data_IF_296664777547
#
_entry.id   IF_296664777547
#
_cell.length_a   1.000
_cell.length_b   1.000
_cell.length_c   1.000
_cell.angle_alpha   90.00
_cell.angle_beta   90.00
_cell.angle_gamma   90.00
#
_symmetry.space_group_name_H-M   'P 1'
#
loop_
_entity.id
_entity.type
_entity.pdbx_description
1 polymer ?
#
# COMPACT_ATOMS: atom_id res chain seq x y z
N UNK A 1 -16.84 -16.96 16.37
CA UNK A 1 -16.43 -17.42 15.54
C UNK A 1 -16.28 -16.19 14.51
N UNK A 2 -14.95 -15.58 14.62
CA UNK A 2 -14.05 -14.83 13.87
C UNK A 2 -14.67 -15.11 12.06
N UNK A 3 -14.65 -14.28 11.56
CA UNK A 3 -14.62 -14.62 9.93
C UNK A 3 -13.19 -14.48 9.19
N UNK A 4 -13.10 -15.62 9.34
CA UNK A 4 -11.59 -15.54 8.63
C UNK A 4 -12.20 -15.86 7.15
N UNK A 5 -13.05 -15.95 6.56
CA UNK A 5 -13.80 -16.30 5.47
C UNK A 5 -12.74 -15.34 4.22
N UNK A 6 -12.26 -14.14 4.04
CA UNK A 6 -12.24 -13.35 3.33
C UNK A 6 -10.69 -13.09 3.64
N UNK A 7 -10.18 -13.40 4.25
CA UNK A 7 -8.41 -12.81 4.06
C UNK A 7 -7.30 -13.96 3.34
N UNK A 8 -6.56 -13.41 2.56
CA UNK A 8 -5.96 -14.05 1.32
C UNK A 8 -5.00 -14.76 2.18
N UNK A 9 -4.12 -15.43 1.92
CA UNK A 9 -2.72 -16.27 2.70
C UNK A 9 -1.87 -15.17 2.58
N UNK A 10 -1.50 -14.40 1.03
CA UNK A 10 -0.33 -13.10 1.81
C UNK A 10 -1.11 -12.07 3.38
N UNK A 11 -2.38 -12.36 3.21
CA UNK A 11 -2.47 -10.97 4.18
C UNK A 11 -2.44 -11.89 5.62
N UNK A 12 -2.26 -13.17 6.18
CA UNK A 12 -1.82 -14.24 7.09
C UNK A 12 -0.65 -13.98 6.83
N UNK A 13 0.44 -14.12 6.11
CA UNK A 13 1.94 -14.17 6.11
C UNK A 13 2.64 -13.40 6.60
N UNK A 14 2.10 -12.29 6.28
CA UNK A 14 2.19 -11.17 6.56
C UNK A 14 2.08 -10.56 8.13
N UNK A 15 1.06 -11.16 8.64
CA UNK A 15 -0.17 -10.89 9.90
C UNK A 15 1.06 -11.96 10.91
N UNK A 16 1.44 -12.88 10.25
CA UNK A 16 2.42 -13.78 11.26
C UNK A 16 3.71 -13.06 11.27
N UNK A 17 4.09 -12.50 10.33
CA UNK A 17 5.60 -12.03 9.96
C UNK A 17 5.88 -10.86 11.11
N UNK A 18 4.63 -9.64 10.69
CA UNK A 18 4.77 -8.72 11.61
C UNK A 18 4.38 -8.51 12.97
N UNK A 19 3.71 -9.51 13.60
CA UNK A 19 3.09 -9.63 14.96
C UNK A 19 4.89 -10.40 15.39
N UNK A 20 5.52 -10.85 15.13
CA UNK A 20 6.95 -11.84 15.68
C UNK A 20 6.09 -12.76 16.87
N UNK A 21 7.23 -13.37 17.11
CA UNK A 21 6.79 -14.55 18.28
C UNK A 21 6.20 -14.21 19.68
N UNK A 22 6.12 -12.76 20.11
CA UNK A 22 5.58 -12.47 21.27
C UNK A 22 4.47 -11.49 20.95
N UNK A 23 3.50 -11.18 20.08
CA UNK A 23 2.68 -10.35 19.60
C UNK A 23 1.16 -11.53 19.70
N UNK A 24 0.31 -10.49 19.61
CA UNK A 24 -1.14 -11.41 19.78
C UNK A 24 -1.77 -11.06 18.15
N UNK A 25 -2.66 -12.28 17.80
CA UNK A 25 -3.29 -12.11 16.35
C UNK A 25 -4.44 -11.89 16.72
N UNK A 26 -5.59 -11.16 15.65
CA UNK A 26 -6.98 -11.00 16.01
C UNK A 26 -7.69 -10.72 17.00
N UNK A 27 -6.69 -9.68 17.96
CA UNK A 27 -7.13 -8.90 19.15
C UNK A 27 -8.29 -7.97 19.10
N UNK A 28 -9.48 -7.81 19.85
CA UNK A 28 -10.37 -6.89 20.08
C UNK A 28 -9.69 -5.29 20.80
N UNK A 29 -9.61 -4.74 20.45
CA UNK A 29 -9.32 -3.11 20.65
C UNK A 29 -10.67 -2.18 20.56
N UNK A 30 -10.93 -1.52 21.44
CA UNK A 30 -11.65 -0.59 21.69
C UNK A 30 -12.72 -0.75 20.48
N UNK A 31 -13.52 -1.89 20.37
CA UNK A 31 -14.61 -2.22 19.87
C UNK A 31 -14.10 -3.00 18.22
N UNK A 32 -12.97 -2.69 17.84
CA UNK A 32 -12.54 -3.31 16.60
C UNK A 32 -11.80 -4.68 16.67
N UNK A 33 -11.15 -5.35 15.68
CA UNK A 33 -10.64 -6.26 15.87
C UNK A 33 -8.99 -6.06 14.40
N UNK A 34 -7.94 -6.04 15.87
CA UNK A 34 -6.37 -5.35 15.02
C UNK A 34 -6.28 -7.03 15.00
N UNK A 35 -5.39 -7.12 13.57
CA UNK A 35 -4.52 -7.92 13.30
C UNK A 35 -3.57 -8.22 14.07
N UNK A 36 -2.60 -7.64 14.70
CA UNK A 36 -1.78 -8.04 15.76
C UNK A 36 -1.61 -6.36 16.49
N UNK A 37 -1.47 -6.99 18.13
CA UNK A 37 -0.77 -6.29 18.78
C UNK A 37 0.61 -6.75 19.54
N UNK A 38 1.22 -5.99 19.66
CA UNK A 38 3.05 -6.39 19.85
C UNK A 38 2.79 -5.76 21.71
N UNK A 39 3.75 -6.69 21.73
CA UNK A 39 4.15 -6.53 23.76
C UNK A 39 4.25 -4.82 24.12
N UNK A 40 4.51 -4.08 23.20
CA UNK A 40 4.88 -2.56 23.81
C UNK A 40 3.16 -1.82 23.48
N UNK A 41 2.43 -2.91 23.16
CA UNK A 41 1.06 -2.35 22.69
C UNK A 41 0.60 -1.56 21.48
N UNK A 42 1.64 -1.30 20.95
CA UNK A 42 1.51 -0.91 19.59
C UNK A 42 0.64 -1.89 18.66
N UNK A 43 0.18 -1.47 17.78
CA UNK A 43 -1.15 -2.00 16.38
C UNK A 43 -0.05 -2.30 15.23
N UNK A 44 -0.72 -3.33 14.99
CA UNK A 44 -0.24 -3.50 13.40
C UNK A 44 -1.23 -4.11 12.24
N UNK A 45 -1.79 -3.73 11.48
CA UNK A 45 -2.74 -3.36 10.77
C UNK A 45 -2.35 -3.66 9.44
N UNK A 46 -2.69 -4.93 8.88
CA UNK A 46 -2.08 -5.40 7.34
C UNK A 46 -3.10 -4.90 6.29
N UNK A 47 -3.18 -4.33 5.26
CA UNK A 47 -4.08 -4.22 3.84
C UNK A 47 -3.44 -4.18 2.95
N UNK A 48 -3.96 -4.77 1.67
CA UNK A 48 -3.42 -5.50 0.38
C UNK A 48 -4.17 -4.18 -0.16
N UNK A 49 -5.02 -3.45 0.16
CA UNK A 49 -5.91 -2.66 -0.77
C UNK A 49 -6.82 -1.93 -0.17
N UNK A 50 -7.35 -0.59 -0.64
CA UNK A 50 -8.81 0.34 -0.23
C UNK A 50 -8.24 0.87 1.37
N UNK A 51 -6.90 0.99 1.62
CA UNK A 51 -6.83 2.07 3.20
C UNK A 51 -7.39 2.66 3.52
N UNK A 52 -8.48 3.47 2.87
CA UNK A 52 -9.63 4.01 3.25
C UNK A 52 -10.56 3.68 3.90
N UNK A 53 -10.71 2.46 3.61
CA UNK A 53 -11.85 1.48 4.70
C UNK A 53 -11.24 1.60 5.84
N UNK A 54 -10.20 1.83 6.31
CA UNK A 54 -9.67 1.30 7.61
C UNK A 54 -9.41 2.86 8.20
N UNK A 55 -9.72 4.05 7.82
CA UNK A 55 -10.18 5.13 8.12
C UNK A 55 -10.73 5.58 9.46
N UNK A 56 -11.61 5.11 9.98
CA UNK A 56 -12.43 5.38 11.04
C UNK A 56 -11.80 4.43 12.45
N UNK A 57 -11.61 3.56 11.90
CA UNK A 57 -10.93 2.17 13.20
C UNK A 57 -9.29 2.85 12.80
N UNK A 58 -8.68 3.51 12.55
CA UNK A 58 -7.35 4.22 12.56
C UNK A 58 -7.66 5.69 13.39
N UNK A 59 -8.15 6.46 12.81
CA UNK A 59 -8.50 7.60 13.84
C UNK A 59 -9.05 7.32 15.43
N UNK A 60 -9.86 6.10 15.26
CA UNK A 60 -10.16 5.66 16.81
C UNK A 60 -9.31 5.24 17.47
N UNK A 61 -8.01 4.17 17.13
CA UNK A 61 -7.00 3.59 17.56
C UNK A 61 -5.84 5.10 17.56
N UNK A 62 -5.93 5.88 17.25
CA UNK A 62 -4.48 6.93 17.03
C UNK A 62 -4.21 7.68 18.44
N UNK A 63 -5.96 7.23 19.05
CA UNK A 63 -6.39 8.89 19.92
C UNK A 63 -5.65 8.01 21.04
N UNK A 64 -5.21 6.74 21.24
CA UNK A 64 -4.25 5.80 22.47
C UNK A 64 -3.63 5.15 22.41
N UNK A 65 -3.12 4.98 20.95
CA UNK A 65 -2.17 3.63 20.35
C UNK A 65 -1.16 4.38 19.42
N UNK A 66 -0.36 3.80 19.22
CA UNK A 66 0.63 3.34 18.07
C UNK A 66 0.22 2.39 16.91
N UNK A 67 0.06 3.09 15.96
CA UNK A 67 -0.37 1.77 14.75
C UNK A 67 0.35 2.29 13.64
N UNK A 68 0.35 0.98 13.22
CA UNK A 68 1.72 0.67 11.89
C UNK A 68 0.93 0.16 10.89
N UNK A 69 0.50 0.65 9.79
CA UNK A 69 -0.28 0.28 8.67
C UNK A 69 0.90 -0.39 7.63
N UNK A 70 0.71 -1.84 7.81
CA UNK A 70 1.52 -2.31 6.38
C UNK A 70 0.63 -2.74 5.19
N UNK A 71 1.54 -2.04 4.02
CA UNK A 71 1.05 -2.35 2.69
C UNK A 71 2.21 -2.79 2.04
N UNK A 72 1.49 -4.03 1.40
CA UNK A 72 2.22 -5.09 0.66
C UNK A 72 2.43 -4.81 -1.00
N UNK A 73 3.42 -4.23 -1.59
CA UNK A 73 3.94 -3.74 -2.96
C UNK A 73 4.22 -5.00 -3.97
N UNK A 74 3.27 -5.93 -4.63
CA UNK A 74 3.94 -6.62 -5.25
C UNK A 74 4.75 -6.19 -6.41
N UNK A 75 6.08 -6.42 -5.89
CA UNK A 75 7.39 -6.32 -6.90
C UNK A 75 7.20 -7.40 -8.36
N UNK A 76 7.20 -8.57 -8.29
CA UNK A 76 6.80 -9.15 -8.62
C UNK A 76 5.65 -10.44 -8.54
N UNK A 77 5.14 -10.66 -9.84
CA UNK A 77 4.27 -11.93 -8.91
C UNK A 77 4.32 -12.95 -10.38
N UNK A 78 4.05 -14.03 -9.92
CA UNK A 78 4.21 -15.23 -10.60
C UNK A 78 2.65 -15.36 -10.61
N UNK A 79 1.94 -15.86 -11.34
CA UNK A 79 0.70 -15.96 -12.04
C UNK A 79 0.25 -17.88 -12.57
N UNK A 80 -0.16 -18.62 -11.91
CA UNK A 80 -0.84 -19.72 -11.76
C UNK A 80 -2.42 -19.88 -11.67
N UNK A 81 -2.81 -20.65 -13.20
CA UNK A 81 -3.81 -20.74 -13.38
C UNK A 81 -4.33 -22.24 -13.75
N UNK A 82 -5.23 -22.27 -12.79
CA UNK A 82 -5.67 -23.92 -12.64
C UNK A 82 -7.53 -24.27 -13.00
N UNK A 83 -7.20 -25.52 -14.07
CA UNK A 83 -8.45 -25.92 -14.22
C UNK A 83 -9.82 -26.38 -12.56
N UNK A 84 -11.02 -26.13 -13.04
CA UNK A 84 -11.65 -26.30 -11.99
C UNK A 84 -11.82 -27.64 -11.17
N UNK A 85 -10.85 -28.81 -12.11
CA UNK A 85 -10.29 -29.68 -11.71
C UNK A 85 -8.81 -30.10 -10.81
N UNK A 86 -8.65 -28.57 -10.43
CA UNK A 86 -7.29 -28.62 -9.94
C UNK A 86 -5.93 -28.92 -10.66
N UNK A 87 -5.39 -29.16 -11.99
CA UNK A 87 -5.17 -29.43 -12.81
C UNK A 87 -4.36 -28.05 -13.18
N UNK A 88 -3.03 -27.68 -13.09
CA UNK A 88 -2.58 -26.86 -13.60
C UNK A 88 -2.68 -26.54 -15.14
N UNK A 89 -2.95 -25.39 -15.54
CA UNK A 89 -3.23 -24.89 -17.17
C UNK A 89 -2.19 -24.25 -17.46
N UNK A 90 -1.87 -23.02 -16.62
CA UNK A 90 -0.32 -22.23 -17.07
C UNK A 90 -0.12 -21.41 -15.82
N UNK A 91 1.47 -21.60 -16.40
CA UNK A 91 2.16 -20.67 -15.35
C UNK A 91 3.01 -19.94 -15.99
N UNK A 92 2.87 -17.98 -15.54
CA UNK A 92 4.20 -17.70 -16.37
C UNK A 92 3.79 -16.18 -15.59
N UNK A 93 4.89 -15.08 -15.42
CA UNK A 93 4.97 -14.08 -14.62
C UNK A 93 4.27 -13.25 -15.25
N UNK A 94 3.81 -12.22 -14.17
CA UNK A 94 3.19 -10.68 -14.50
C UNK A 94 4.30 -10.24 -15.28
N UNK A 95 3.79 -8.98 -16.65
CA UNK A 95 4.30 -8.24 -16.67
C UNK A 95 4.20 -6.79 -15.95
N UNK A 96 3.52 -6.67 -14.50
CA UNK A 96 2.75 -5.88 -13.83
C UNK A 96 4.22 -6.10 -12.39
N UNK A 97 4.41 -4.58 -12.44
CA UNK A 97 5.39 -4.52 -11.36
C UNK A 97 4.95 -3.27 -10.43
N UNK A 98 4.50 -3.70 -9.48
CA UNK A 98 4.43 -2.37 -7.97
C UNK A 98 5.69 -1.69 -8.00
N UNK A 99 5.76 -0.28 -7.80
CA UNK A 99 6.48 0.39 -7.65
C UNK A 99 5.64 1.22 -5.89
N UNK A 100 6.05 2.33 -5.50
CA UNK A 100 6.00 2.63 -4.55
C UNK A 100 5.39 3.89 -4.87
N UNK A 101 5.11 4.33 -6.00
CA UNK A 101 4.30 5.25 -6.12
C UNK A 101 2.68 4.64 -5.82
N UNK A 102 2.67 3.78 -6.15
CA UNK A 102 1.11 3.14 -6.24
C UNK A 102 0.28 3.14 -4.77
N UNK A 103 1.29 3.73 -3.38
CA UNK A 103 0.71 3.88 -2.46
C UNK A 103 -0.11 5.05 -2.26
N UNK A 104 0.64 6.35 -3.46
CA UNK A 104 -0.41 7.45 -3.57
C UNK A 104 -1.66 7.58 -3.61
N UNK A 105 -2.05 6.06 -3.99
CA UNK A 105 -3.94 6.15 -4.87
C UNK A 105 -4.73 5.67 -3.35
N UNK A 106 -3.48 4.90 -2.59
CA UNK A 106 -4.11 3.96 -1.19
C UNK A 106 -4.65 5.39 -0.14
N UNK A 107 -3.11 6.28 0.14
CA UNK A 107 -2.96 7.43 1.01
C UNK A 107 -3.97 8.60 0.80
N UNK A 108 -4.76 8.45 -0.55
CA UNK A 108 -6.02 9.64 -0.79
C UNK A 108 -7.28 8.98 0.32
N UNK A 109 -7.19 7.78 0.43
CA UNK A 109 -8.11 7.64 2.06
C UNK A 109 -8.09 8.23 3.51
N UNK A 110 -6.89 7.97 3.75
CA UNK A 110 -6.10 8.28 4.85
C UNK A 110 -4.90 9.61 5.09
N UNK A 111 -4.83 10.16 3.64
CA UNK A 111 -3.82 11.67 3.93
C UNK A 111 -3.97 12.56 5.11
N UNK A 112 -4.64 12.34 6.06
CA UNK A 112 -4.64 12.85 6.60
C UNK A 112 -3.78 12.60 8.10
N UNK A 113 -3.91 11.47 7.80
CA UNK A 113 -2.68 10.39 9.25
C UNK A 113 -1.22 10.52 9.14
N UNK A 114 -1.11 10.80 7.89
CA UNK A 114 0.25 10.75 7.51
C UNK A 114 1.36 11.94 8.30
N UNK A 115 2.22 11.48 8.89
CA UNK A 115 2.25 12.38 10.09
C UNK A 115 1.96 12.80 11.20
N UNK A 116 0.95 11.72 11.77
CA UNK A 116 0.40 11.85 12.99
C UNK A 116 1.45 11.06 13.72
N UNK A 117 2.18 11.31 15.03
CA UNK A 117 3.68 11.00 16.14
C UNK A 117 3.18 9.46 15.84
N UNK A 118 1.90 8.99 16.31
CA UNK A 118 1.45 7.51 16.43
C UNK A 118 1.22 6.41 15.14
N UNK A 119 1.58 7.03 14.09
CA UNK A 119 0.69 6.48 12.80
C UNK A 119 2.39 6.59 12.01
N UNK A 120 2.75 4.61 11.33
CA UNK A 120 3.44 4.44 11.05
C UNK A 120 2.38 3.65 9.46
N UNK A 121 3.51 4.62 8.42
CA UNK A 121 2.77 3.34 7.19
C UNK A 121 3.60 2.73 6.55
N UNK A 122 4.00 1.30 6.34
CA UNK A 122 5.18 0.49 6.16
C UNK A 122 5.19 0.07 4.61
N UNK A 123 5.27 0.24 3.98
CA UNK A 123 5.50 -0.34 2.37
C UNK A 123 6.56 -1.48 2.44
N UNK A 124 5.88 -2.16 2.04
CA UNK A 124 7.31 -3.80 2.14
C UNK A 124 6.92 -4.30 0.95
N UNK A 125 8.10 -4.08 -0.53
CA UNK A 125 8.32 -4.68 -1.29
C UNK A 125 8.16 -6.34 -1.03
N UNK A 126 7.24 -6.98 -2.42
CA UNK A 126 6.85 -8.47 -2.21
C UNK A 126 7.44 -8.95 -3.18
N UNK A 127 7.68 -10.39 -3.22
CA UNK A 127 7.18 -10.96 -4.67
C UNK A 127 6.36 -12.01 -4.41
N UNK A 128 5.16 -12.12 -4.92
CA UNK A 128 3.69 -13.01 -5.11
C UNK A 128 3.30 -14.17 -5.60
N UNK A 129 2.93 -15.14 -5.78
CA UNK A 129 2.14 -16.39 -5.96
C UNK A 129 0.50 -15.84 -6.49
N UNK A 130 0.22 -15.38 -7.71
CA UNK A 130 -1.32 -15.59 -7.49
C UNK A 130 -1.99 -16.45 -8.42
N UNK A 131 -2.88 -17.33 -7.45
CA UNK A 131 -3.23 -18.15 -7.83
C UNK A 131 -4.53 -18.04 -8.64
N UNK A 132 -5.19 -18.88 -9.58
CA UNK A 132 -5.89 -18.39 -10.26
C UNK A 132 -7.22 -19.75 -10.99
N UNK A 133 -8.16 -19.87 -11.25
CA UNK A 133 -9.13 -20.52 -11.25
C UNK A 133 -10.04 -20.48 -12.85
N UNK A 134 -10.01 -21.16 -13.80
CA UNK A 134 -10.50 -21.28 -14.77
C UNK A 134 -12.27 -21.48 -14.88
N UNK A 135 -12.39 -20.78 -13.77
CA UNK A 135 -13.99 -21.43 -13.33
C UNK A 135 -15.52 -20.96 -14.19
N UNK A 136 -14.97 -19.99 -14.98
CA UNK A 136 -16.08 -19.08 -15.45
C UNK A 136 -16.86 -17.82 -14.47
N UNK A 137 -16.68 -17.82 -13.24
CA UNK A 137 -16.87 -16.72 -12.89
C UNK A 137 -15.82 -15.76 -12.11
N UNK A 138 -14.79 -15.24 -12.91
CA UNK A 138 -14.19 -13.78 -12.75
C UNK A 138 -14.42 -12.86 -13.72
N UNK A 139 -13.46 -11.68 -13.88
CA UNK A 139 -13.95 -10.74 -14.30
C UNK A 139 -14.15 -11.37 -16.35
N UNK A 140 -15.08 -10.38 -16.60
CA UNK A 140 -14.79 -10.28 -18.35
C UNK A 140 -13.34 -9.66 -18.92
N UNK A 141 -12.62 -9.04 -18.23
CA UNK A 141 -11.42 -8.34 -18.66
C UNK A 141 -10.91 -9.84 -18.18
N UNK A 142 -10.66 -10.88 -17.68
CA UNK A 142 -9.87 -11.87 -17.47
C UNK A 142 -10.66 -13.23 -18.30
N UNK A 143 -11.54 -13.25 -19.01
CA UNK A 143 -12.10 -13.89 -19.57
C UNK A 143 -12.93 -14.92 -18.75
N UNK A 144 -13.48 -15.03 -17.93
CA UNK A 144 -14.00 -15.47 -16.62
C UNK A 144 -13.09 -16.17 -15.65
N UNK A 145 -11.03 -16.03 -15.82
CA UNK A 145 -10.45 -16.83 -14.77
C UNK A 145 -10.82 -16.26 -13.32
N UNK A 146 -11.08 -16.50 -12.46
CA UNK A 146 -11.29 -15.82 -11.05
C UNK A 146 -9.74 -15.77 -10.80
N UNK A 147 -9.43 -14.68 -9.77
CA UNK A 147 -8.24 -14.99 -8.55
C UNK A 147 -8.76 -15.49 -7.51
N UNK A 148 -8.66 -16.80 -7.15
CA UNK A 148 -8.67 -17.34 -5.78
C UNK A 148 -8.05 -17.16 -4.93
N UNK A 149 -6.81 -16.89 -4.61
CA UNK A 149 -5.68 -16.27 -3.63
C UNK A 149 -4.50 -15.66 -4.16
N UNK A 150 -3.84 -15.61 -3.21
CA UNK A 150 -2.43 -14.95 -3.26
C UNK A 150 -1.65 -15.12 -1.96
N UNK A 151 -0.32 -15.50 -2.54
CA UNK A 151 0.59 -16.05 -1.59
C UNK A 151 1.77 -15.41 -0.94
N UNK A 152 2.72 -15.37 -0.31
CA UNK A 152 4.21 -14.59 -0.24
C UNK A 152 5.03 -15.30 -0.72
N UNK A 153 5.55 -14.89 -1.49
CA UNK A 153 7.02 -16.07 -2.32
C UNK A 153 8.17 -14.99 -1.80
N UNK A 154 8.39 -14.23 -1.79
CA UNK A 154 9.65 -13.48 -0.85
C UNK A 154 9.35 -11.90 -0.30
N UNK A 155 10.34 -11.45 0.66
CA UNK A 155 9.90 -10.10 1.55
C UNK A 155 11.04 -9.57 0.38
N UNK A 156 10.83 -8.01 0.33
CA UNK A 156 12.23 -7.42 -0.03
C UNK A 156 12.23 -6.36 0.68
N UNK A 157 12.83 -5.03 0.69
CA UNK A 157 13.22 -3.90 0.87
C UNK A 157 11.66 -3.39 1.48
N UNK A 158 11.55 -2.94 2.76
CA UNK A 158 10.43 -2.61 3.10
C UNK A 158 11.01 -0.21 3.07
N UNK A 159 10.17 0.41 2.91
CA UNK A 159 9.95 2.12 3.07
C UNK A 159 8.97 2.19 4.26
N UNK A 160 9.26 3.12 4.93
CA UNK A 160 8.63 3.66 6.62
C UNK A 160 8.24 4.98 6.08
N UNK A 161 7.28 5.40 6.35
CA UNK A 161 6.63 6.92 6.44
C UNK A 161 5.82 7.18 7.53
N UNK A 162 6.76 7.77 8.57
CA UNK A 162 6.27 8.33 9.59
C UNK A 162 6.35 9.65 10.06
N UNK A 163 6.83 9.94 9.15
CA UNK A 163 6.68 12.16 8.70
C UNK A 163 6.45 12.46 7.30
N UNK A 164 6.02 13.68 7.18
CA UNK A 164 6.12 14.72 6.14
C UNK A 164 6.92 14.06 5.39
N UNK A 165 8.55 14.37 5.91
CA UNK A 165 9.99 14.08 5.25
C UNK A 165 9.84 13.40 4.53
N UNK A 166 9.68 11.99 5.24
CA UNK A 166 9.80 10.51 4.60
C UNK A 166 8.42 10.39 3.21
N UNK A 167 7.44 10.91 3.41
CA UNK A 167 6.55 10.89 2.14
C UNK A 167 7.37 11.97 1.09
N UNK A 168 7.57 13.27 1.95
CA UNK A 168 8.52 14.27 0.62
C UNK A 168 9.42 13.30 0.14
N UNK A 169 10.37 12.57 0.86
CA UNK A 169 11.67 11.80 0.49
C UNK A 169 10.85 10.84 -0.63
N UNK A 170 9.65 10.36 -1.10
CA UNK A 170 9.45 9.57 -2.28
C UNK A 170 9.20 10.35 -3.38
N UNK A 171 9.42 11.44 -3.19
CA UNK A 171 9.36 12.25 -4.57
C UNK A 171 10.78 12.15 -5.11
N UNK A 172 10.96 11.58 -6.88
CA UNK A 172 12.34 11.80 -7.68
C UNK A 172 13.08 13.14 -7.56
N UNK A 173 14.10 12.85 -7.18
CA UNK A 173 14.86 13.70 -7.52
C UNK A 173 15.58 14.80 -9.02
N UNK A 174 14.90 14.20 -9.91
CA UNK A 174 15.35 14.38 -11.02
C UNK A 174 13.56 15.48 -11.34
N UNK A 175 12.78 15.31 -9.94
CA UNK A 175 12.13 16.21 -10.37
C UNK A 175 12.02 17.53 -10.32
N UNK A 176 11.90 18.45 -11.41
CA UNK A 176 12.33 19.82 -10.96
C UNK A 176 11.40 20.49 -9.65
N UNK A 177 12.13 21.92 -9.58
CA UNK A 177 12.07 22.73 -8.09
C UNK A 177 10.41 22.94 -8.19
N UNK A 178 10.32 23.68 -9.60
CA UNK A 178 8.74 23.95 -10.15
C UNK A 178 7.94 22.73 -11.13
N UNK A 179 6.89 21.66 -10.67
CA UNK A 179 6.86 20.79 -11.40
C UNK A 179 5.70 20.70 -12.16
N UNK A 180 4.92 19.81 -12.15
CA UNK A 180 3.36 19.55 -13.14
C UNK A 180 3.42 17.91 -13.02
N UNK A 181 2.35 17.47 -12.69
CA UNK A 181 1.96 16.37 -12.80
C UNK A 181 2.36 15.50 -13.84
N UNK A 182 2.81 16.17 -15.09
CA UNK A 182 3.48 14.98 -15.89
C UNK A 182 4.71 15.05 -16.02
N UNK A 183 5.46 16.25 -15.44
CA UNK A 183 6.97 15.84 -14.82
C UNK A 183 6.93 14.71 -13.55
N UNK A 184 6.10 14.73 -13.02
CA UNK A 184 6.19 13.66 -11.73
C UNK A 184 5.61 11.87 -12.57
N UNK A 185 5.14 11.93 -13.14
CA UNK A 185 4.44 10.73 -14.18
C UNK A 185 5.70 10.80 -15.22
N UNK A 186 6.74 11.29 -15.71
CA UNK A 186 7.67 11.23 -16.29
C UNK A 186 9.23 10.72 -15.81
N UNK A 187 9.04 10.84 -14.44
CA UNK A 187 10.31 10.44 -13.78
C UNK A 187 10.00 9.78 -12.52
N UNK A 188 8.87 8.87 -13.15
CA UNK A 188 8.30 7.52 -12.35
C UNK A 188 7.54 7.13 -11.61
N UNK A 189 6.64 8.17 -11.58
CA UNK A 189 5.42 8.07 -10.91
C UNK A 189 4.30 7.70 -11.96
N UNK A 190 4.52 7.49 -13.37
CA UNK A 190 3.56 6.98 -14.31
C UNK A 190 1.97 7.66 -14.17
N UNK A 191 1.15 6.86 -14.04
CA UNK A 191 -0.42 6.13 -13.75
C UNK A 191 -1.09 7.26 -12.60
N UNK A 192 0.10 7.18 -11.54
CA UNK A 192 0.14 7.60 -9.93
C UNK A 192 0.42 8.86 -9.86
N UNK A 193 0.97 9.99 -11.08
CA UNK A 193 1.16 10.95 -10.43
C UNK A 193 0.22 11.49 -10.34
N UNK A 194 -1.21 11.67 -10.73
CA UNK A 194 -2.19 12.66 -10.47
C UNK A 194 -2.46 12.50 -8.98
N UNK A 195 -2.26 11.23 -8.35
CA UNK A 195 -2.65 10.64 -7.14
C UNK A 195 -1.69 11.38 -5.78
N UNK A 196 -0.47 11.39 -6.48
CA UNK A 196 0.62 12.23 -5.87
C UNK A 196 0.69 13.43 -6.04
N UNK A 197 0.82 13.91 -7.08
CA UNK A 197 0.49 15.38 -6.52
C UNK A 197 -1.12 16.00 -5.99
N UNK A 198 -2.11 14.78 -5.71
CA UNK A 198 -2.87 15.40 -5.15
C UNK A 198 -2.68 14.92 -3.62
N UNK A 199 -2.32 13.82 -3.20
CA UNK A 199 -1.96 13.52 -1.50
C UNK A 199 -0.59 14.50 -1.33
N UNK A 200 0.48 15.07 -1.92
CA UNK A 200 1.45 15.92 -1.57
C UNK A 200 0.80 17.40 -1.72
N UNK A 201 -0.60 17.58 -2.09
CA UNK A 201 -0.92 18.74 -1.80
C UNK A 201 -1.58 18.78 -0.74
N UNK A 202 -2.22 17.89 -0.31
CA UNK A 202 -3.40 17.83 0.49
C UNK A 202 -2.34 17.46 1.98
N UNK A 203 -1.66 16.97 1.85
CA UNK A 203 -0.60 16.58 3.20
C UNK A 203 0.52 17.92 3.45
N UNK A 204 0.30 19.10 2.53
CA UNK A 204 1.00 20.36 2.48
C UNK A 204 2.17 20.12 2.12
N UNK A 205 3.19 19.06 1.46
CA UNK A 205 3.81 19.15 1.43
C UNK A 205 4.42 19.85 0.02
N UNK A 206 3.74 19.67 -1.10
CA UNK A 206 3.82 20.35 -2.21
C UNK A 206 2.73 22.09 -1.88
N UNK A 207 2.60 22.80 -2.33
CA UNK A 207 1.92 23.80 -2.74
C UNK A 207 1.62 24.33 -4.26
N UNK A 208 0.73 24.53 -4.89
CA UNK A 208 0.35 25.12 -6.22
C UNK A 208 0.82 26.23 -6.21
N UNK A 209 1.58 26.59 -7.56
CA UNK A 209 2.59 28.40 -7.75
C UNK A 209 2.05 28.91 -9.15
N UNK A 210 1.12 27.98 -9.80
CA UNK A 210 0.07 28.76 -10.67
C UNK A 210 -0.05 27.43 -12.11
N UNK A 211 0.13 27.91 -12.92
CA UNK A 211 -0.03 26.75 -14.48
C UNK A 211 0.51 27.17 -15.31
N UNK A 212 0.89 26.49 -16.13
CA UNK A 212 1.72 25.83 -17.41
C UNK A 212 1.02 25.55 -18.25
N UNK A 213 0.56 26.21 -19.33
CA UNK A 213 -0.53 25.83 -19.96
C UNK A 213 -1.75 25.42 -19.31
N UNK A 214 -2.27 23.96 -19.53
CA UNK A 214 -3.77 23.53 -19.09
C UNK A 214 -3.11 22.79 -17.51
N UNK A 215 -2.09 22.44 -17.43
CA UNK A 215 -1.56 21.72 -15.96
C UNK A 215 -1.47 22.91 -14.78
N UNK A 216 -1.57 22.48 -13.94
CA UNK A 216 -1.15 23.32 -12.59
C UNK A 216 0.34 23.06 -12.38
N UNK A 217 1.12 23.53 -11.75
CA UNK A 217 2.47 23.69 -11.10
C UNK A 217 2.49 23.69 -9.93
N UNK A 218 3.36 22.80 -9.00
CA UNK A 218 3.97 22.80 -7.70
C UNK A 218 4.88 23.09 -7.23
N UNK A 219 5.35 23.18 -6.29
CA UNK A 219 6.55 23.28 -5.66
C UNK A 219 6.28 22.40 -4.70
N UNK A 220 7.58 21.63 -3.95
CA UNK A 220 7.79 21.10 -2.91
C UNK A 220 7.92 22.51 -1.50
N UNK A 221 7.57 22.35 -0.69
CA UNK A 221 7.62 22.97 0.34
C UNK A 221 8.40 22.22 1.72
N UNK A 222 8.58 20.88 1.75
CA UNK A 222 9.48 20.12 2.35
C UNK A 222 10.34 19.25 1.53
N UNK A 223 11.55 19.56 1.34
CA UNK A 223 12.49 18.80 0.11
C UNK A 223 12.95 17.30 0.11
N UNK A 224 12.78 16.87 -0.63
CA UNK A 224 12.96 15.29 -1.18
C UNK A 224 14.30 14.84 -0.59
N UNK A 225 15.06 15.41 0.02
CA UNK A 225 16.51 15.25 0.53
C UNK A 225 16.03 13.59 1.07
N UNK A 226 17.12 12.74 0.98
CA UNK A 226 17.18 11.75 1.43
C UNK A 226 17.86 11.53 2.47
N UNK A 227 17.72 11.30 3.87
CA UNK A 227 18.85 11.38 5.23
C UNK A 227 19.60 10.20 4.35
N UNK A 228 20.97 10.91 4.23
CA UNK A 228 21.96 10.02 3.70
C UNK A 228 22.57 9.22 5.52
#
# INVERSE_FOLDING_TARGET
>A
MINTWNESLLHEELKEYFCGDSGVTEVPVEGSICDAVLDDGSIVEIQTKNLGKLRAKLEKLLQSRRVTLVYPIARNTLIETYEPSGILKTRRKSPKHGTIFQLFEELTGIWHLVGHPGFTVTAIFTDTLELRIADGTGSWRRKGIRISDRKLVKMHETVEIRTLEDLAAIVPDEVPEVFTVSDLSRFGAGSHAGKMAWVLGKTGIAERTGKSGRSYTYRLKIPNKRLT
#
